data_IF_925839991363
#
_entry.id   IF_925839991363
#
_cell.length_a   1.000
_cell.length_b   1.000
_cell.length_c   1.000
_cell.angle_alpha   90.00
_cell.angle_beta   90.00
_cell.angle_gamma   90.00
#
_symmetry.space_group_name_H-M   'P 1'
#
loop_
_entity.id
_entity.type
_entity.pdbx_description
1 polymer ?
#
# COMPACT_ATOMS: atom_id res chain seq x y z
N UNK A 1 12.24 8.30 0.16
CA UNK A 1 12.17 8.31 1.67
C UNK A 1 10.67 7.56 1.64
N UNK A 2 9.54 8.45 1.09
CA UNK A 2 8.05 8.14 1.53
C UNK A 2 7.76 6.36 1.81
N UNK A 3 8.13 5.71 0.50
CA UNK A 3 7.98 4.34 0.33
C UNK A 3 8.92 3.43 1.35
N UNK A 4 9.73 3.70 1.97
CA UNK A 4 10.42 3.23 3.35
C UNK A 4 10.05 3.30 4.39
N UNK A 5 9.52 4.66 4.89
CA UNK A 5 8.46 4.79 6.04
C UNK A 5 7.25 4.11 6.07
N UNK A 6 6.27 3.83 4.71
CA UNK A 6 5.27 3.27 4.86
C UNK A 6 5.63 2.19 4.72
N UNK A 7 6.41 1.37 3.91
CA UNK A 7 6.91 0.09 4.23
C UNK A 7 7.32 -0.48 5.56
N UNK A 8 7.74 0.65 6.41
CA UNK A 8 8.04 -0.40 8.06
C UNK A 8 7.21 -0.16 8.75
N UNK A 9 6.21 1.15 8.53
CA UNK A 9 4.95 1.29 9.09
C UNK A 9 4.20 0.02 8.87
N UNK A 10 4.02 -0.65 7.79
CA UNK A 10 2.98 -1.63 7.62
C UNK A 10 3.68 -2.38 8.50
N UNK A 11 4.79 -3.13 8.22
CA UNK A 11 5.69 -3.93 8.60
C UNK A 11 5.34 -4.34 10.39
N UNK A 12 5.39 -2.93 11.18
CA UNK A 12 5.05 -3.00 12.47
C UNK A 12 3.33 -3.45 12.81
N UNK A 13 2.09 -2.94 12.31
CA UNK A 13 1.43 -3.00 12.06
C UNK A 13 0.40 -4.05 11.98
N UNK A 14 1.34 -4.88 11.04
CA UNK A 14 0.49 -5.94 10.03
C UNK A 14 2.00 -7.00 10.04
N UNK A 15 1.68 -7.94 10.95
CA UNK A 15 3.37 -9.02 11.10
C UNK A 15 2.87 -10.16 9.93
N UNK A 16 1.76 -10.19 9.70
CA UNK A 16 1.04 -11.32 8.50
C UNK A 16 1.34 -11.20 7.13
N UNK A 17 1.74 -9.57 6.79
CA UNK A 17 2.16 -9.27 5.34
C UNK A 17 0.57 -9.29 4.48
N UNK A 18 -0.44 -8.88 4.81
CA UNK A 18 -1.40 -8.60 4.31
C UNK A 18 -1.39 -7.35 3.30
N UNK A 19 -0.79 -6.35 4.37
CA UNK A 19 -0.80 -5.06 3.98
C UNK A 19 -0.15 -4.80 2.59
N UNK A 20 0.03 -4.08 1.18
CA UNK A 20 0.24 -3.24 1.13
C UNK A 20 0.69 -1.88 1.20
N UNK A 21 2.29 -1.61 1.18
CA UNK A 21 2.66 -0.13 1.68
C UNK A 21 2.39 0.34 0.40
N UNK A 22 2.02 1.29 0.91
CA UNK A 22 1.91 2.72 -0.55
C UNK A 22 3.60 3.06 -0.79
N UNK A 23 4.12 3.24 -2.04
CA UNK A 23 5.26 3.34 -2.55
C UNK A 23 5.48 5.23 -2.68
N UNK A 24 4.21 5.55 -3.43
CA UNK A 24 4.05 6.77 -3.73
C UNK A 24 3.49 8.08 -3.37
N UNK A 25 3.74 8.97 -2.77
CA UNK A 25 3.20 9.81 -1.93
C UNK A 25 2.26 10.53 -3.40
N UNK A 26 2.60 10.49 -4.70
CA UNK A 26 1.40 11.27 -5.48
C UNK A 26 0.48 10.42 -5.73
N UNK A 27 0.26 9.19 -5.58
CA UNK A 27 -0.44 8.13 -5.85
C UNK A 27 -1.50 7.62 -4.47
N UNK A 28 -1.30 8.30 -3.42
CA UNK A 28 -1.91 8.21 -1.62
C UNK A 28 -3.26 8.66 -1.49
N UNK A 29 -3.44 9.77 -2.37
CA UNK A 29 -4.78 10.20 -2.74
C UNK A 29 -5.64 9.39 -3.32
N UNK A 30 -5.48 8.61 -4.42
CA UNK A 30 -6.14 7.56 -5.07
C UNK A 30 -6.44 6.77 -4.54
N UNK A 31 -5.90 6.09 -3.20
CA UNK A 31 -5.79 4.89 -2.92
C UNK A 31 -7.29 4.84 -1.60
N UNK A 32 -8.02 5.41 -1.85
CA UNK A 32 -9.21 5.87 -1.23
C UNK A 32 -10.08 4.17 -0.83
N UNK A 33 -10.89 3.80 -0.19
CA UNK A 33 -11.58 2.73 0.05
C UNK A 33 -12.35 2.69 -1.42
N UNK A 34 -12.75 1.21 -1.58
CA UNK A 34 -13.57 1.07 -3.09
C UNK A 34 -12.43 1.31 -4.28
N UNK A 35 -11.80 2.03 -4.22
CA UNK A 35 -10.42 2.70 -5.77
C UNK A 35 -10.27 1.12 -6.26
N UNK A 36 -10.28 0.86 -7.46
CA UNK A 36 -9.76 -0.17 -8.31
C UNK A 36 -8.44 0.41 -8.57
N UNK A 37 -7.50 -1.01 -8.67
CA UNK A 37 -6.15 -0.73 -8.81
C UNK A 37 -5.73 -1.61 -9.90
N UNK A 38 -4.88 -1.75 -11.23
CA UNK A 38 -4.08 -2.75 -11.90
C UNK A 38 -2.72 -3.24 -11.37
N UNK A 39 -2.81 -4.65 -11.01
CA UNK A 39 -1.82 -5.29 -10.66
C UNK A 39 -0.76 -5.42 -12.10
N UNK A 40 0.33 -4.95 -11.65
CA UNK A 40 1.72 -4.94 -12.68
C UNK A 40 2.18 -6.18 -12.43
N UNK A 41 2.06 -7.43 -13.12
CA UNK A 41 3.34 -9.07 -12.87
C UNK A 41 4.69 -8.20 -13.11
N UNK A 42 5.08 -8.90 -12.09
CA UNK A 42 6.92 -8.82 -12.50
C UNK A 42 7.29 -10.22 -11.86
N UNK A 43 9.04 -10.21 -12.17
CA UNK A 43 9.54 -11.41 -12.35
C UNK A 43 9.16 -11.78 -10.82
N UNK A 44 9.39 -13.44 -10.81
CA UNK A 44 9.12 -14.46 -9.11
C UNK A 44 9.47 -13.92 -8.12
N UNK A 45 10.67 -12.90 -8.37
CA UNK A 45 11.41 -12.51 -7.23
C UNK A 45 11.19 -11.54 -6.91
N UNK A 46 10.33 -10.43 -7.11
CA UNK A 46 9.55 -9.04 -7.16
C UNK A 46 8.20 -8.91 -6.84
N UNK A 47 7.64 -8.52 -5.63
CA UNK A 47 6.44 -8.08 -5.40
C UNK A 47 6.12 -7.20 -6.53
N UNK A 48 4.10 -7.65 -6.46
CA UNK A 48 4.06 -7.24 -7.53
C UNK A 48 3.54 -5.79 -7.48
N UNK A 49 3.19 -5.25 -8.35
CA UNK A 49 3.39 -3.34 -8.17
C UNK A 49 1.36 -3.16 -8.68
N UNK A 50 1.11 -2.23 -7.95
CA UNK A 50 -0.31 -2.19 -8.47
C UNK A 50 -0.38 -0.06 -8.47
N UNK A 51 -1.25 0.34 -9.70
CA UNK A 51 -1.74 1.28 -10.03
C UNK A 51 -2.94 1.80 -9.85
N UNK A 52 -3.01 2.70 -8.66
CA UNK A 52 -4.49 3.35 -9.44
C UNK A 52 -5.45 3.85 -10.31
N UNK A 53 -6.04 3.50 -10.14
CA UNK A 53 -7.10 4.23 -11.37
C UNK A 53 -7.64 5.48 -11.36
N UNK A 54 -8.41 6.31 -11.99
CA UNK A 54 -8.72 7.34 -11.49
C UNK A 54 -10.84 7.27 -11.29
N UNK A 55 -10.98 5.71 -11.14
CA UNK A 55 -11.98 5.63 -10.90
C UNK A 55 -12.66 4.27 -9.74
N UNK A 56 -13.79 3.97 -9.28
CA UNK A 56 -14.20 3.43 -7.95
C UNK A 56 -14.97 2.43 -8.51
N UNK A 57 -14.87 1.28 -7.35
CA UNK A 57 -16.02 0.02 -7.72
C UNK A 57 -17.41 0.81 -7.92
N UNK A 58 -17.43 2.08 -6.71
CA UNK A 58 -18.80 2.76 -6.89
C UNK A 58 -19.35 3.83 -7.75
N UNK A 59 -18.42 4.10 -8.59
CA UNK A 59 -18.25 4.84 -10.19
C UNK A 59 -18.93 3.51 -11.22
N UNK A 60 -18.42 2.43 -10.83
CA UNK A 60 -19.29 1.68 -11.84
C UNK A 60 -20.39 1.28 -11.51
N UNK A 61 -21.01 1.02 -10.22
CA UNK A 61 -21.92 0.66 -9.44
C UNK A 61 -22.69 1.52 -9.82
N UNK A 62 -22.47 3.02 -9.97
CA UNK A 62 -23.71 4.04 -9.52
C UNK A 62 -24.00 5.06 -11.06
N UNK A 63 -23.14 4.24 -12.03
CA UNK A 63 -22.74 4.93 -13.27
C UNK A 63 -24.33 4.85 -13.82
N UNK A 64 -25.21 3.94 -13.55
CA UNK A 64 -26.51 3.82 -14.17
C UNK A 64 -27.67 4.08 -13.80
N UNK A 65 -27.55 4.60 -12.55
CA UNK A 65 -28.60 4.69 -11.45
C UNK A 65 -28.49 6.55 -11.27
N UNK A 66 -28.33 7.20 -11.84
CA UNK A 66 -27.55 8.83 -11.16
C UNK A 66 -27.78 9.46 -10.11
N UNK A 67 -27.78 8.32 -8.70
CA UNK A 67 -27.33 8.23 -7.40
C UNK A 67 -26.05 9.57 -7.39
N UNK A 68 -25.84 9.96 -6.78
CA UNK A 68 -24.28 10.67 -5.89
C UNK A 68 -23.63 9.99 -5.63
N UNK A 69 -22.57 9.28 -5.47
CA UNK A 69 -22.02 8.10 -4.34
C UNK A 69 -21.52 8.59 -3.29
N UNK A 70 -22.64 9.00 -2.77
CA UNK A 70 -22.62 9.31 -0.93
C UNK A 70 -23.03 8.60 -0.53
N UNK A 71 -24.19 7.17 -1.61
CA UNK A 71 -25.09 6.62 -0.76
C UNK A 71 -24.32 5.17 -0.35
N UNK A 72 -22.91 4.93 -0.90
CA UNK A 72 -22.08 3.65 -0.43
C UNK A 72 -21.47 3.87 1.25
N UNK A 73 -22.47 4.11 2.22
CA UNK A 73 -22.63 3.91 3.46
C UNK A 73 -21.99 2.63 4.31
N UNK A 74 -20.95 2.30 3.64
CA UNK A 74 -20.14 1.07 3.92
C UNK A 74 -19.06 1.49 4.17
N UNK A 75 -18.19 2.47 4.38
CA UNK A 75 -17.50 3.34 4.76
C UNK A 75 -17.54 3.83 6.39
N UNK A 76 -16.51 3.45 7.59
CA UNK A 76 -16.32 3.64 8.42
C UNK A 76 -15.17 4.30 8.81
N UNK A 77 -14.85 5.47 9.32
CA UNK A 77 -13.66 6.07 9.71
C UNK A 77 -13.52 6.12 11.11
N UNK A 78 -12.47 5.90 11.12
CA UNK A 78 -11.97 5.42 13.11
C UNK A 78 -10.87 5.66 13.94
N UNK A 79 -10.55 6.52 14.68
CA UNK A 79 -9.07 6.63 14.99
C UNK A 79 -7.88 5.48 15.23
N UNK A 80 -7.50 5.48 15.06
CA UNK A 80 -6.42 4.07 14.70
C UNK A 80 -5.13 4.03 15.49
N UNK A 81 -4.13 4.98 15.45
CA UNK A 81 -2.93 4.83 16.39
C UNK A 81 -1.79 6.23 15.85
N UNK A 82 -1.28 6.64 16.65
CA UNK A 82 0.07 6.95 16.48
C UNK A 82 1.12 6.68 16.50
N UNK A 83 1.45 7.01 15.35
CA UNK A 83 3.06 6.34 14.48
C UNK A 83 4.26 7.28 14.99
N UNK A 84 5.07 6.80 14.92
CA UNK A 84 6.55 7.15 15.22
C UNK A 84 7.72 6.07 15.76
N UNK A 85 8.68 6.08 14.59
CA UNK A 85 9.77 4.86 14.25
C UNK A 85 11.10 5.55 14.15
N UNK A 86 11.88 4.98 14.44
CA UNK A 86 13.20 5.42 13.82
C UNK A 86 13.89 4.02 13.32
N UNK A 87 14.88 3.80 12.23
CA UNK A 87 15.25 3.18 11.27
C UNK A 87 16.34 2.90 11.05
N UNK A 88 17.40 2.88 11.24
CA UNK A 88 18.75 2.60 10.91
C UNK A 88 18.98 1.08 9.85
N UNK A 89 20.01 0.97 8.54
CA UNK A 89 20.13 0.33 7.75
C UNK A 89 21.51 0.47 7.88
N UNK A 90 22.47 -0.23 7.94
CA UNK A 90 24.07 -0.71 8.43
C UNK A 90 24.39 -1.28 6.86
N UNK A 91 24.44 -0.98 6.11
CA UNK A 91 25.69 -1.96 4.98
C UNK A 91 26.48 -1.89 5.25
N UNK A 92 27.39 -2.93 5.71
CA UNK A 92 28.72 -3.44 5.29
C UNK A 92 28.81 -4.46 4.67
N UNK A 93 29.44 -4.35 3.28
CA UNK A 93 29.71 -5.19 2.34
C UNK A 93 31.03 -5.38 2.35
N UNK A 94 32.02 -6.78 2.99
CA UNK A 94 33.52 -7.02 2.21
C UNK A 94 33.55 -7.86 1.35
N UNK A 95 33.42 -7.82 -0.21
CA UNK A 95 33.28 -8.69 -1.56
C UNK A 95 34.62 -8.55 -1.87
N UNK A 96 35.31 -9.77 -1.30
CA UNK A 96 37.22 -9.79 -1.72
C UNK A 96 37.07 -11.26 -2.96
N UNK A 97 36.73 -10.62 -4.11
CA UNK A 97 37.44 -11.80 -5.08
C UNK A 97 38.95 -11.95 -5.01
N UNK A 98 38.77 -13.59 -4.73
CA UNK A 98 40.03 -14.47 -4.54
C UNK A 98 40.25 -14.60 -6.20
N UNK A 99 41.14 -13.98 -6.71
CA UNK A 99 41.48 -13.89 -8.42
C UNK A 99 43.10 -14.04 -8.17
N UNK A 100 43.63 -15.13 -8.89
CA UNK A 100 45.04 -15.25 -8.62
C UNK A 100 46.45 -14.10 -8.27
N UNK A 101 47.36 -14.03 -7.24
CA UNK A 101 48.38 -13.02 -6.99
C UNK A 101 47.84 -11.52 -6.38
N UNK A 102 46.60 -11.13 -6.98
CA UNK A 102 45.98 -9.79 -6.93
C UNK A 102 44.76 -9.79 -6.22
N UNK A 103 44.91 -9.49 -4.25
CA UNK A 103 43.65 -9.49 -3.93
C UNK A 103 43.54 -7.81 -3.83
N UNK A 104 41.86 -7.87 -4.52
CA UNK A 104 41.34 -6.40 -4.44
C UNK A 104 40.29 -6.66 -3.65
N UNK A 105 40.20 -5.87 -2.48
CA UNK A 105 39.47 -5.58 -1.31
C UNK A 105 38.75 -4.29 -1.57
N UNK A 106 37.19 -4.87 -1.83
CA UNK A 106 36.14 -3.53 -2.27
C UNK A 106 35.27 -3.12 -0.93
N UNK A 107 35.97 -2.63 0.30
CA UNK A 107 34.87 -2.57 1.47
C UNK A 107 33.80 -1.09 1.16
N UNK A 108 32.97 -1.70 1.36
CA UNK A 108 31.45 -0.83 1.29
C UNK A 108 30.66 -0.76 2.30
N UNK A 109 31.39 0.79 3.03
CA UNK A 109 30.56 0.94 4.19
C UNK A 109 29.44 2.28 4.29
N UNK A 110 28.31 1.70 4.73
CA UNK A 110 26.79 2.95 4.25
C UNK A 110 26.37 2.55 5.51
N UNK A 111 25.92 3.92 5.95
CA UNK A 111 25.18 3.83 6.98
C UNK A 111 24.02 5.07 6.83
N UNK A 112 22.30 4.87 6.87
CA UNK A 112 21.82 5.13 6.75
C UNK A 112 20.80 5.28 7.91
N UNK A 113 20.48 6.43 8.03
CA UNK A 113 19.19 6.46 9.53
C UNK A 113 18.21 7.34 8.89
N UNK A 114 16.85 6.37 9.06
CA UNK A 114 15.50 7.20 8.65
C UNK A 114 14.66 7.26 9.76
N UNK A 115 14.07 8.36 10.31
CA UNK A 115 13.11 8.83 11.11
C UNK A 115 11.85 9.04 10.28
N UNK A 116 10.75 8.52 10.75
CA UNK A 116 9.31 8.32 10.09
C UNK A 116 8.58 8.74 11.67
N UNK A 117 7.42 9.73 11.37
CA UNK A 117 6.25 9.99 12.13
C UNK A 117 5.32 10.16 11.14
N UNK A 118 4.10 9.44 11.42
CA UNK A 118 3.08 9.89 10.64
C UNK A 118 1.76 10.41 11.65
N UNK A 119 2.34 10.98 12.68
CA UNK A 119 1.46 11.33 13.85
C UNK A 119 -0.07 10.04 14.19
N UNK A 120 -1.07 11.08 14.14
CA UNK A 120 -1.78 10.13 15.07
C UNK A 120 -2.73 10.04 13.34
N UNK A 121 -2.82 8.90 13.64
CA UNK A 121 -3.78 8.19 12.01
C UNK A 121 -5.20 7.95 12.48
N UNK A 122 -6.06 7.85 11.13
CA UNK A 122 -7.45 7.51 10.79
C UNK A 122 -7.10 5.81 10.19
N UNK A 123 -8.20 5.41 10.48
CA UNK A 123 -8.61 4.26 9.28
C UNK A 123 -10.01 4.19 8.79
N UNK A 124 -9.97 4.26 8.08
CA UNK A 124 -11.05 4.14 6.92
C UNK A 124 -11.22 2.40 6.56
N UNK A 125 -12.20 2.10 6.59
CA UNK A 125 -12.41 0.56 6.14
C UNK A 125 -14.15 0.16 5.27
N UNK A 126 -13.91 -0.21 4.44
CA UNK A 126 -15.63 -0.90 4.04
C UNK A 126 -15.93 -2.22 4.22
N UNK A 127 -17.26 -2.13 5.16
CA UNK A 127 -17.62 -3.46 5.25
C UNK A 127 -18.03 -4.07 3.96
N UNK A 128 -17.40 -4.95 3.60
CA UNK A 128 -17.79 -5.90 2.47
C UNK A 128 -18.94 -6.55 2.37
N UNK A 129 -19.23 -7.04 3.28
CA UNK A 129 -20.50 -7.98 3.53
C UNK A 129 -21.86 -6.89 3.21
N UNK A 130 -21.79 -5.93 3.59
CA UNK A 130 -22.60 -4.59 3.45
C UNK A 130 -23.45 -4.20 2.28
N UNK A 131 -21.63 -3.67 1.41
CA UNK A 131 -21.40 -3.86 -0.05
C UNK A 131 -21.74 -4.76 -1.03
N UNK A 132 -21.87 -6.07 -0.37
CA UNK A 132 -22.58 -6.93 -1.65
C UNK A 132 -24.37 -7.28 -1.43
N UNK A 133 -24.77 -7.11 -0.14
CA UNK A 133 -26.14 -7.07 0.08
C UNK A 133 -26.69 -6.13 -1.10
N UNK A 134 -25.81 -4.64 -0.49
CA UNK A 134 -26.57 -3.16 -1.46
C UNK A 134 -26.27 -3.75 -3.08
N UNK A 135 -25.66 -4.23 -3.80
CA UNK A 135 -25.02 -4.64 -4.84
C UNK A 135 -26.07 -5.68 -5.19
N UNK A 136 -26.61 -6.79 -4.25
CA UNK A 136 -27.55 -7.79 -4.79
C UNK A 136 -28.71 -7.56 -5.71
N UNK A 137 -29.55 -6.28 -4.90
CA UNK A 137 -30.79 -5.60 -4.96
C UNK A 137 -30.27 -5.00 -6.37
N UNK A 138 -29.61 -4.75 -7.11
CA UNK A 138 -29.58 -3.94 -8.21
C UNK A 138 -29.06 -5.09 -9.81
N UNK A 139 -28.69 -6.43 -9.23
CA UNK A 139 -28.74 -7.51 -10.66
C UNK A 139 -29.98 -7.99 -10.78
N UNK A 140 -31.37 -7.74 -10.01
CA UNK A 140 -32.50 -8.22 -9.95
C UNK A 140 -33.28 -7.58 -11.71
N UNK A 141 -32.84 -6.88 -12.65
CA UNK A 141 -33.32 -6.36 -13.71
C UNK A 141 -32.40 -6.93 -14.97
N UNK A 142 -33.68 -7.68 -16.04
CA UNK A 142 -32.80 -8.62 -17.21
C UNK A 142 -32.29 -9.82 -17.30
N UNK A 143 -33.42 -10.66 -16.98
CA UNK A 143 -33.88 -11.80 -17.93
C UNK A 143 -35.29 -11.81 -18.29
#
# INVERSE_FOLDING_TARGET
>A
MFSKATANFVREIDPEGLLIHVSRVNDSHKLVPMALVIKRKRWFWQRPRYQPTDFTLGDLLLADIGVTPCVFSGVSESEFLTYKGTYGAKLASDLGPEVGSASIRLEGRGTTKLQSCFGQLKKEEVNVKKLLLDSDNRYDVIF
#
